data_IF_791519208778
#
_entry.id   IF_791519208778
#
_cell.length_a   1.000
_cell.length_b   1.000
_cell.length_c   1.000
_cell.angle_alpha   90.00
_cell.angle_beta   90.00
_cell.angle_gamma   90.00
#
_symmetry.space_group_name_H-M   'P 1'
#
loop_
_entity.id
_entity.type
_entity.pdbx_description
1 polymer ?
#
# COMPACT_ATOMS: atom_id res chain seq x y z
N UNK A 1 40.97 10.21 2.60
CA UNK A 1 39.77 9.34 1.90
C UNK A 1 39.91 9.18 0.57
N UNK A 2 40.14 7.71 -0.06
CA UNK A 2 41.40 7.61 -1.33
C UNK A 2 40.46 7.64 -2.85
N UNK A 3 41.38 8.01 -3.79
CA UNK A 3 40.65 8.33 -5.52
C UNK A 3 40.44 7.12 -5.46
N UNK A 4 40.06 5.82 -5.57
CA UNK A 4 39.44 4.73 -5.89
C UNK A 4 38.27 4.52 -5.68
N UNK A 5 37.82 5.45 -4.10
CA UNK A 5 36.12 5.50 -3.98
C UNK A 5 35.35 6.43 -4.19
N UNK A 6 36.01 7.22 -4.86
CA UNK A 6 36.54 8.68 -5.79
C UNK A 6 34.84 8.47 -7.18
N UNK A 7 35.98 7.69 -7.90
CA UNK A 7 35.71 6.52 -8.99
C UNK A 7 34.14 6.05 -9.25
N UNK A 8 34.56 5.05 -8.02
CA UNK A 8 32.82 4.36 -7.93
C UNK A 8 31.42 5.23 -7.43
N UNK A 9 31.95 6.31 -6.84
CA UNK A 9 30.62 7.30 -6.44
C UNK A 9 30.42 8.06 -7.77
N UNK A 10 31.58 8.21 -8.19
CA UNK A 10 31.16 8.97 -9.59
C UNK A 10 30.52 8.19 -10.63
N UNK A 11 30.72 6.85 -10.60
CA UNK A 11 30.08 6.10 -11.50
C UNK A 11 28.67 5.74 -10.99
N UNK A 12 27.91 5.97 -9.87
CA UNK A 12 26.97 5.66 -9.82
C UNK A 12 26.23 7.02 -9.33
N UNK A 13 26.69 8.08 -9.64
CA UNK A 13 26.25 9.59 -9.65
C UNK A 13 26.38 9.56 -11.19
N UNK A 14 26.51 9.33 -12.08
CA UNK A 14 26.39 9.20 -13.42
C UNK A 14 25.26 8.25 -13.90
N UNK A 15 25.73 6.93 -13.36
CA UNK A 15 24.11 5.96 -13.48
C UNK A 15 23.04 6.73 -13.30
N UNK A 16 22.69 7.04 -11.59
CA UNK A 16 21.63 7.72 -11.27
C UNK A 16 21.22 9.16 -12.28
N UNK A 17 22.03 9.78 -12.90
CA UNK A 17 21.61 10.90 -13.53
C UNK A 17 21.27 10.92 -15.19
N UNK A 18 21.80 9.29 -15.31
CA UNK A 18 21.03 8.59 -16.71
C UNK A 18 20.24 8.43 -16.51
N UNK A 19 19.83 7.80 -15.56
CA UNK A 19 18.19 7.36 -14.81
C UNK A 19 17.31 8.44 -14.83
N UNK A 20 17.50 9.43 -13.95
CA UNK A 20 16.52 10.60 -13.37
C UNK A 20 16.49 12.01 -13.74
N UNK A 21 18.26 12.44 -14.50
CA UNK A 21 18.42 13.51 -14.64
C UNK A 21 18.95 14.35 -13.67
N UNK A 22 19.09 13.84 -12.60
CA UNK A 22 19.28 14.35 -11.26
C UNK A 22 20.91 13.67 -10.98
N UNK A 23 21.66 14.87 -10.51
CA UNK A 23 23.36 14.61 -9.47
C UNK A 23 22.80 13.76 -8.61
N UNK A 24 23.66 12.38 -8.74
CA UNK A 24 23.65 11.14 -7.73
C UNK A 24 23.94 11.91 -6.08
N UNK A 25 25.40 12.84 -6.26
CA UNK A 25 25.61 13.52 -5.10
C UNK A 25 24.83 14.06 -4.28
N UNK A 26 23.68 14.63 -4.99
CA UNK A 26 22.70 15.88 -4.19
C UNK A 26 21.56 14.48 -3.56
N UNK A 27 21.20 13.38 -4.30
CA UNK A 27 20.38 12.64 -3.72
C UNK A 27 21.22 11.77 -2.15
N UNK A 28 22.25 11.18 -2.78
CA UNK A 28 22.96 10.59 -1.94
C UNK A 28 22.91 11.45 -0.53
N UNK A 29 23.49 12.88 -0.31
CA UNK A 29 23.74 13.41 0.93
C UNK A 29 22.47 13.43 1.15
N UNK A 30 21.08 14.04 0.48
CA UNK A 30 20.02 14.15 1.27
C UNK A 30 19.36 12.98 1.90
N UNK A 31 19.61 11.41 1.07
CA UNK A 31 18.84 10.44 1.94
C UNK A 31 19.96 10.16 3.40
N UNK A 32 21.90 10.22 3.11
CA UNK A 32 22.07 9.88 4.33
C UNK A 32 21.47 11.25 5.17
N UNK A 33 21.21 12.18 4.91
CA UNK A 33 20.76 13.77 5.72
C UNK A 33 19.42 12.91 6.74
N UNK A 34 18.25 12.38 5.98
CA UNK A 34 17.07 12.00 6.11
C UNK A 34 17.34 10.40 7.06
N UNK A 35 17.93 9.78 6.67
CA UNK A 35 17.80 8.47 7.79
C UNK A 35 18.96 8.84 9.13
N UNK A 36 19.74 10.00 8.98
CA UNK A 36 20.46 9.93 9.95
C UNK A 36 19.87 10.59 11.31
N UNK A 37 19.00 11.61 10.69
CA UNK A 37 18.46 12.97 11.72
C UNK A 37 16.98 12.69 11.51
N UNK A 38 16.43 13.64 12.34
CA UNK A 38 14.60 13.44 12.15
C UNK A 38 14.57 14.67 11.86
N UNK A 39 13.24 14.51 10.90
CA UNK A 39 12.59 15.92 10.37
C UNK A 39 13.54 16.36 9.43
N UNK A 40 14.40 15.53 8.90
CA UNK A 40 15.13 16.16 7.57
C UNK A 40 15.09 15.39 6.43
N UNK A 41 13.80 15.36 5.98
CA UNK A 41 13.16 14.56 4.59
C UNK A 41 13.14 15.26 3.23
N UNK A 42 12.56 16.89 3.55
CA UNK A 42 12.54 17.47 3.00
C UNK A 42 13.05 17.25 1.62
N UNK A 43 14.49 17.46 1.62
CA UNK A 43 15.37 17.55 0.50
C UNK A 43 15.63 16.15 0.00
N UNK A 44 15.39 14.74 0.37
CA UNK A 44 14.94 14.10 -0.39
C UNK A 44 13.35 13.75 -0.85
N UNK A 45 12.24 14.02 -0.36
CA UNK A 45 11.34 14.10 -0.97
C UNK A 45 11.13 15.15 -2.15
N UNK A 46 11.48 16.48 -1.92
CA UNK A 46 12.02 17.69 -3.04
C UNK A 46 12.61 17.11 -4.52
N UNK A 47 13.47 16.18 -4.83
CA UNK A 47 13.95 14.78 -5.10
C UNK A 47 13.18 14.08 -5.66
N UNK A 48 11.87 13.41 -5.06
CA UNK A 48 11.14 12.56 -5.17
C UNK A 48 9.91 13.28 -5.91
N UNK A 49 9.68 14.76 -5.56
CA UNK A 49 9.00 15.28 -6.21
C UNK A 49 8.95 15.79 -7.58
N UNK A 50 10.31 15.86 -7.80
CA UNK A 50 10.13 16.37 -9.00
C UNK A 50 10.77 14.87 -10.42
N UNK A 51 10.74 13.98 -10.10
CA UNK A 51 11.11 12.55 -10.74
C UNK A 51 9.48 11.96 -10.49
N UNK A 52 8.54 12.41 -9.70
CA UNK A 52 6.93 11.47 -9.57
C UNK A 52 6.43 12.14 -10.44
N UNK A 53 5.41 10.76 -10.24
CA UNK A 53 3.89 11.17 -11.41
C UNK A 53 2.92 11.40 -11.18
N UNK A 54 1.58 12.38 -11.25
CA UNK A 54 0.69 12.83 -10.49
C UNK A 54 -0.05 11.50 -10.95
N UNK A 55 -0.55 10.70 -10.39
CA UNK A 55 -1.50 9.76 -9.96
C UNK A 55 -2.80 9.87 -9.29
N UNK A 56 -3.98 8.81 -9.97
CA UNK A 56 -5.39 8.63 -8.56
C UNK A 56 -4.88 8.03 -7.84
N UNK A 57 -4.81 8.14 -6.27
CA UNK A 57 -4.93 7.19 -5.34
C UNK A 57 -6.21 6.66 -5.16
N UNK A 58 -6.28 4.99 -5.35
CA UNK A 58 -8.09 4.56 -4.63
C UNK A 58 -7.54 3.77 -3.48
N UNK A 59 -8.69 4.22 -3.04
CA UNK A 59 -9.20 3.78 -1.62
C UNK A 59 -10.11 3.14 -1.20
N UNK A 60 -10.03 1.90 -0.66
CA UNK A 60 -11.29 0.71 -0.09
C UNK A 60 -11.13 0.77 1.26
N UNK A 61 -12.53 0.59 2.06
CA UNK A 61 -13.39 0.79 3.24
C UNK A 61 -14.08 -0.71 3.09
N UNK A 62 -13.69 -0.97 4.58
CA UNK A 62 -15.18 -2.38 5.33
C UNK A 62 -15.19 -1.34 6.57
N UNK A 63 -16.28 -0.30 6.79
CA UNK A 63 -16.58 -0.08 8.05
C UNK A 63 -17.86 -1.19 8.48
N UNK A 64 -17.43 -1.39 9.83
CA UNK A 64 -18.23 -2.62 10.95
C UNK A 64 -19.00 -1.80 11.82
N UNK A 65 -20.16 -1.87 12.34
CA UNK A 65 -20.40 -1.16 13.21
C UNK A 65 -21.64 -1.95 14.36
N UNK A 66 -22.08 -1.26 15.37
CA UNK A 66 -22.83 -1.65 16.16
C UNK A 66 -23.83 -1.48 15.94
N UNK A 67 -24.84 -2.62 16.08
CA UNK A 67 -25.98 -2.24 15.95
C UNK A 67 -27.22 -1.79 16.36
N UNK A 68 -26.43 -1.73 17.83
CA UNK A 68 -27.52 -1.09 19.04
C UNK A 68 -27.40 0.49 19.02
N UNK A 69 -25.67 0.55 19.10
CA UNK A 69 -25.51 1.97 19.03
C UNK A 69 -25.35 3.03 17.47
N UNK A 70 -25.08 2.14 16.99
CA UNK A 70 -24.95 2.64 15.50
C UNK A 70 -22.98 3.11 15.12
N UNK A 71 -22.58 3.28 16.20
CA UNK A 71 -21.22 3.79 16.21
C UNK A 71 -20.10 2.66 15.69
N UNK A 72 -19.28 2.56 14.98
CA UNK A 72 -17.98 2.29 14.08
C UNK A 72 -17.02 1.28 15.27
N UNK A 73 -17.15 0.19 14.93
CA UNK A 73 -16.22 -0.67 15.86
C UNK A 73 -15.20 -1.17 15.19
N UNK A 74 -15.49 -1.65 13.95
CA UNK A 74 -14.28 -1.68 13.00
C UNK A 74 -13.98 -1.06 11.74
N UNK A 75 -12.81 -0.73 11.01
CA UNK A 75 -12.48 0.23 9.95
C UNK A 75 -11.69 -0.70 9.53
N UNK A 76 -11.51 -1.08 8.29
CA UNK A 76 -10.42 -1.48 7.48
C UNK A 76 -10.16 -0.49 6.08
N UNK A 77 -8.81 -0.15 6.88
CA UNK A 77 -8.41 0.98 5.33
C UNK A 77 -7.47 0.16 4.54
N UNK A 78 -8.10 0.28 3.70
CA UNK A 78 -7.21 -0.64 2.36
C UNK A 78 -6.49 0.32 1.48
N UNK A 79 -5.53 1.02 1.42
CA UNK A 79 -5.00 2.11 0.48
C UNK A 79 -4.23 1.67 -0.69
N UNK A 80 -4.85 2.29 -1.95
CA UNK A 80 -3.25 1.75 -2.84
C UNK A 80 -2.40 2.62 -3.01
N UNK A 81 -1.27 2.69 -2.24
CA UNK A 81 -0.05 3.52 -1.80
C UNK A 81 0.77 2.63 -0.71
N UNK A 82 1.96 2.41 -1.68
CA UNK A 82 2.68 1.82 -0.77
C UNK A 82 3.61 2.64 0.64
N UNK A 83 3.90 2.22 1.60
CA UNK A 83 3.87 2.74 2.54
C UNK A 83 5.71 2.36 3.17
N UNK A 84 5.94 2.91 2.00
CA UNK A 84 7.98 3.07 1.72
C UNK A 84 8.29 4.04 1.53
N UNK A 85 9.22 4.48 0.76
CA UNK A 85 10.75 3.89 0.94
C UNK A 85 11.60 3.48 2.65
N UNK A 86 11.15 4.88 3.25
CA UNK A 86 12.13 4.92 4.03
C UNK A 86 11.44 5.96 5.73
N UNK A 87 11.16 5.06 6.93
CA UNK A 87 11.70 6.17 8.05
C UNK A 87 10.26 6.82 7.78
N UNK A 88 10.08 8.02 8.22
CA UNK A 88 9.24 9.07 7.98
C UNK A 88 9.03 9.88 6.75
N UNK A 89 9.52 9.67 5.68
CA UNK A 89 9.50 9.92 4.09
C UNK A 89 8.94 9.13 3.25
N UNK A 90 7.55 10.44 2.54
CA UNK A 90 7.33 10.06 1.12
C UNK A 90 5.62 9.64 2.41
N UNK A 91 5.36 8.50 2.10
CA UNK A 91 4.02 7.06 2.59
C UNK A 91 5.01 6.53 3.21
N UNK A 92 5.73 5.98 3.83
CA UNK A 92 6.13 5.26 5.16
C UNK A 92 5.67 5.27 6.01
N UNK A 93 5.34 6.16 6.65
CA UNK A 93 4.73 6.19 7.91
C UNK A 93 2.97 6.48 7.60
N UNK A 94 2.43 6.56 6.73
CA UNK A 94 0.96 6.89 6.61
C UNK A 94 -0.02 5.73 7.23
N UNK A 95 0.21 4.49 7.44
CA UNK A 95 -0.32 3.79 8.65
C UNK A 95 -0.54 4.01 10.06
N UNK A 96 0.88 4.51 10.37
CA UNK A 96 0.62 5.27 11.80
C UNK A 96 0.20 6.50 12.01
N UNK A 97 -0.15 7.67 11.02
CA UNK A 97 -1.08 8.70 10.85
C UNK A 97 -2.67 8.41 10.79
N UNK A 98 -2.95 7.00 10.19
CA UNK A 98 -4.48 6.51 9.85
C UNK A 98 -4.74 5.67 11.57
N UNK A 99 -3.83 5.07 11.71
CA UNK A 99 -4.09 4.60 13.43
C UNK A 99 -4.45 5.89 14.43
N UNK A 100 -3.42 6.60 14.50
CA UNK A 100 -3.71 8.28 15.32
C UNK A 100 -4.88 8.76 15.42
N UNK A 101 -5.17 8.94 13.58
CA UNK A 101 -6.28 9.60 13.54
C UNK A 101 -7.66 8.68 13.83
N UNK A 102 -7.72 7.62 13.82
CA UNK A 102 -8.68 6.88 14.23
C UNK A 102 -8.35 5.92 15.43
N UNK A 103 -8.01 6.58 16.18
CA UNK A 103 -7.40 5.62 17.15
C UNK A 103 -8.84 5.52 18.45
N UNK A 104 -9.81 6.47 18.04
CA UNK A 104 -11.32 5.87 18.53
C UNK A 104 -11.81 4.50 18.38
N UNK A 105 -11.18 3.84 17.27
CA UNK A 105 -12.28 3.04 16.18
C UNK A 105 -11.55 1.68 16.87
N UNK A 106 -11.49 1.26 17.69
CA UNK A 106 -10.90 0.01 18.17
C UNK A 106 -10.43 -0.95 16.94
N UNK A 107 -11.46 -1.24 15.94
CA UNK A 107 -11.10 -2.14 15.32
C UNK A 107 -10.25 -1.65 13.88
N UNK A 108 -10.00 -0.39 14.02
CA UNK A 108 -9.01 0.21 13.17
C UNK A 108 -8.21 -0.94 12.67
N UNK A 109 -8.04 -1.02 11.40
CA UNK A 109 -6.79 -2.04 10.75
C UNK A 109 -6.45 -1.43 9.47
N UNK A 110 -5.26 -1.14 9.15
CA UNK A 110 -4.76 -0.50 7.92
C UNK A 110 -3.77 -1.78 7.01
N UNK A 111 -4.22 -2.22 5.64
CA UNK A 111 -3.96 -3.26 5.43
C UNK A 111 -2.69 -2.87 4.29
N UNK A 112 -1.79 -4.13 3.47
CA UNK A 112 -1.09 -3.68 2.42
C UNK A 112 -2.11 -4.63 1.45
N UNK A 113 -2.04 -4.22 0.10
CA UNK A 113 -3.01 -4.64 -0.84
C UNK A 113 -1.84 -4.66 -1.98
N UNK A 114 -2.10 -5.08 -3.35
CA UNK A 114 -1.37 -5.18 -4.07
C UNK A 114 -1.00 -3.36 -4.57
N UNK A 115 0.62 -3.74 -4.73
CA UNK A 115 0.65 -2.39 -4.87
C UNK A 115 2.43 -2.29 -4.67
N UNK A 116 3.57 -1.58 -5.06
CA UNK A 116 4.78 -1.37 -5.50
C UNK A 116 5.56 -0.32 -5.35
N UNK A 117 6.71 -0.32 -5.27
CA UNK A 117 7.34 1.21 -5.13
C UNK A 117 6.82 2.43 -5.55
N UNK A 118 6.22 1.98 -7.03
CA UNK A 118 5.79 2.57 -8.32
C UNK A 118 4.71 3.63 -7.19
N UNK A 119 3.45 2.98 -6.30
CA UNK A 119 2.59 3.87 -5.39
C UNK A 119 3.24 4.90 -4.33
N UNK A 120 4.80 4.71 -4.38
CA UNK A 120 5.06 5.00 -3.13
C UNK A 120 4.99 6.55 -3.35
N UNK A 121 4.39 7.74 -1.86
CA UNK A 121 3.73 9.24 -2.06
C UNK A 121 5.20 9.65 -2.40
N UNK A 122 5.51 10.71 -2.94
CA UNK A 122 6.92 11.32 -2.85
C UNK A 122 7.30 12.51 -1.65
N UNK A 123 6.17 12.57 -0.50
CA UNK A 123 6.14 13.12 0.09
C UNK A 123 5.20 13.15 1.41
N UNK A 124 5.47 14.13 2.61
CA UNK A 124 4.68 13.77 3.43
C UNK A 124 3.44 15.16 3.00
N UNK A 125 3.51 16.18 2.54
CA UNK A 125 2.61 16.82 1.92
C UNK A 125 1.66 16.11 0.83
N UNK A 126 2.56 15.02 0.14
CA UNK A 126 0.73 14.15 -0.50
C UNK A 126 0.43 13.34 0.25
N UNK A 127 0.99 12.82 1.64
CA UNK A 127 0.25 12.14 2.13
C UNK A 127 -0.85 12.83 2.87
N UNK A 128 -0.40 13.89 3.53
CA UNK A 128 -1.66 14.88 4.13
C UNK A 128 -2.57 14.82 3.18
N UNK A 129 -2.67 14.48 2.16
CA UNK A 129 -4.08 14.60 1.22
C UNK A 129 -4.45 13.64 0.91
N UNK A 130 -3.89 12.26 1.28
CA UNK A 130 -4.21 11.09 1.40
C UNK A 130 -5.23 10.68 2.56
N UNK A 131 -4.81 11.62 3.40
CA UNK A 131 -4.97 11.22 4.96
C UNK A 131 -6.41 11.92 5.59
N UNK A 132 -6.20 13.69 4.13
CA UNK A 132 -7.54 14.20 4.90
C UNK A 132 -8.11 13.73 3.60
N UNK A 133 -8.36 13.07 2.71
CA UNK A 133 -9.39 12.14 2.08
C UNK A 133 -10.19 11.09 2.80
N UNK A 134 -9.17 10.64 3.73
CA UNK A 134 -9.58 9.23 4.39
C UNK A 134 -10.44 9.44 5.42
N UNK A 135 -9.99 10.83 6.10
CA UNK A 135 -11.02 11.57 7.20
C UNK A 135 -12.16 11.94 6.99
N UNK A 136 -12.41 12.36 5.34
CA UNK A 136 -13.48 12.76 5.30
C UNK A 136 -14.45 11.97 4.51
N UNK A 137 -13.47 10.32 4.03
CA UNK A 137 -14.46 9.42 3.58
C UNK A 137 -15.00 8.55 4.63
N UNK A 138 -14.28 9.01 6.06
CA UNK A 138 -14.89 8.24 7.02
C UNK A 138 -15.70 8.72 7.95
N UNK A 139 -15.88 9.95 7.46
CA UNK A 139 -16.91 11.27 8.25
C UNK A 139 -18.31 10.81 7.63
N UNK A 140 -18.35 10.68 6.24
CA UNK A 140 -19.17 10.48 5.24
C UNK A 140 -19.86 9.01 5.17
N UNK A 141 -18.66 7.84 6.22
CA UNK A 141 -19.51 6.77 6.26
C UNK A 141 -20.39 6.99 7.48
N UNK A 142 -19.87 7.68 8.70
CA UNK A 142 -20.69 7.61 9.89
C UNK A 142 -21.78 8.71 9.65
N UNK A 143 -21.92 9.73 8.84
CA UNK A 143 -23.20 10.21 8.80
C UNK A 143 -24.06 9.92 7.44
N UNK A 144 -23.48 8.80 6.69
CA UNK A 144 -24.70 8.35 5.33
C UNK A 144 -25.57 7.50 5.73
N UNK A 145 -27.22 8.19 6.40
CA UNK A 145 -28.03 7.33 6.80
C UNK A 145 -28.62 6.56 5.70
N UNK A 146 -28.32 7.21 4.35
CA UNK A 146 -29.37 6.30 3.30
C UNK A 146 -28.31 5.09 2.68
N UNK A 147 -27.33 4.61 3.33
CA UNK A 147 -26.52 3.73 2.62
C UNK A 147 -27.17 2.42 3.72
N UNK A 148 -27.55 0.90 2.87
CA UNK A 148 -27.81 -0.26 3.59
C UNK A 148 -26.86 -0.64 3.96
N UNK A 149 -26.76 -1.16 5.43
CA UNK A 149 -26.19 -2.00 5.90
C UNK A 149 -26.52 -3.37 6.31
N UNK A 150 -25.55 -4.22 6.04
CA UNK A 150 -25.44 -5.81 5.27
C UNK A 150 -25.17 -6.25 7.11
N UNK A 151 -26.55 -7.00 7.62
CA UNK A 151 -26.61 -7.66 9.00
C UNK A 151 -25.76 -9.05 8.23
N UNK A 152 -26.02 -9.90 7.23
CA UNK A 152 -25.20 -10.91 6.52
C UNK A 152 -23.68 -11.09 6.13
N UNK A 153 -22.91 -11.81 6.86
CA UNK A 153 -21.43 -12.24 6.53
C UNK A 153 -21.98 -13.61 5.75
N UNK A 154 -21.14 -13.90 4.64
CA UNK A 154 -21.30 -15.47 4.18
C UNK A 154 -19.54 -15.66 5.19
N UNK A 155 -19.59 -17.01 5.31
CA UNK A 155 -18.96 -18.08 5.62
C UNK A 155 -17.54 -17.84 5.13
N UNK A 156 -16.41 -17.85 6.13
CA UNK A 156 -15.23 -17.60 5.45
C UNK A 156 -14.94 -18.90 4.38
N UNK A 157 -14.08 -18.98 3.51
CA UNK A 157 -13.48 -19.74 2.56
C UNK A 157 -12.04 -19.83 2.10
N UNK A 158 -11.60 -20.82 2.29
CA UNK A 158 -9.92 -21.19 1.64
C UNK A 158 -9.94 -21.64 0.51
N UNK A 159 -8.74 -21.32 -0.37
CA UNK A 159 -8.22 -21.77 -1.12
C UNK A 159 -6.98 -21.92 -1.72
N UNK A 160 -6.24 -22.82 -2.53
CA UNK A 160 -4.83 -22.71 -2.47
C UNK A 160 -4.78 -23.05 -4.14
N UNK A 161 -4.14 -22.59 -5.21
CA UNK A 161 -3.63 -22.90 -6.40
C UNK A 161 -2.09 -23.10 -6.15
N UNK A 162 -1.51 -24.13 -6.49
CA UNK A 162 0.21 -24.15 -6.52
C UNK A 162 1.05 -23.66 -5.32
N UNK A 163 1.45 -22.12 -5.45
CA UNK A 163 2.04 -21.34 -4.52
C UNK A 163 1.38 -20.71 -3.81
N UNK A 164 -0.13 -20.43 -4.18
CA UNK A 164 -0.67 -18.77 -3.34
C UNK A 164 -1.63 -19.96 -2.51
N UNK A 165 -2.08 -18.92 -1.52
CA UNK A 165 -3.21 -19.22 -1.06
C UNK A 165 -4.03 -18.22 -0.35
N UNK A 166 -4.83 -18.29 -0.03
CA UNK A 166 -6.18 -16.84 -0.29
C UNK A 166 -7.30 -17.77 1.13
N UNK A 167 -7.49 -16.89 1.84
CA UNK A 167 -8.72 -17.26 2.94
C UNK A 167 -9.46 -15.88 2.34
N UNK A 168 -10.98 -16.01 2.24
CA UNK A 168 -11.77 -14.70 1.62
C UNK A 168 -13.02 -14.95 2.29
N UNK A 169 -13.76 -13.90 2.57
CA UNK A 169 -15.03 -13.90 3.33
C UNK A 169 -15.76 -12.90 2.18
N UNK A 170 -17.22 -13.64 1.64
CA UNK A 170 -18.04 -12.57 0.51
C UNK A 170 -18.73 -11.83 1.63
N UNK A 171 -18.87 -10.66 1.35
CA UNK A 171 -20.00 -10.06 1.92
C UNK A 171 -20.84 -8.70 0.98
N UNK A 172 -22.17 -9.07 0.61
CA UNK A 172 -22.86 -8.47 -0.66
C UNK A 172 -22.26 -8.28 -2.03
N UNK A 173 -21.90 -9.39 -2.19
CA UNK A 173 -20.97 -9.38 -3.60
C UNK A 173 -19.57 -8.67 -3.87
N UNK A 174 -19.32 -8.03 -2.90
CA UNK A 174 -18.02 -7.73 -2.38
C UNK A 174 -17.30 -8.95 -1.48
N UNK A 175 -15.90 -9.00 -2.34
CA UNK A 175 -15.51 -10.38 -1.57
C UNK A 175 -13.76 -9.40 -0.97
N UNK A 176 -13.59 -9.86 0.44
CA UNK A 176 -12.51 -9.43 0.85
C UNK A 176 -11.82 -10.62 1.07
N UNK A 177 -10.16 -10.60 0.40
CA UNK A 177 -9.61 -11.90 0.34
C UNK A 177 -8.43 -11.45 0.90
N UNK A 178 -7.49 -12.35 1.65
CA UNK A 178 -5.98 -12.57 1.88
C UNK A 178 -5.11 -13.56 1.21
N UNK A 179 -4.72 -12.61 0.61
CA UNK A 179 -3.45 -13.77 -0.53
C UNK A 179 -1.97 -13.90 0.63
N UNK A 180 -1.47 -14.88 0.67
CA UNK A 180 -0.11 -15.18 0.78
C UNK A 180 0.21 -16.66 0.19
N UNK A 181 1.82 -16.76 -0.03
CA UNK A 181 2.84 -17.33 -0.64
C UNK A 181 3.22 -18.20 0.35
N UNK A 182 3.33 -17.70 1.67
CA UNK A 182 3.51 -18.40 3.04
C UNK A 182 3.97 -20.19 2.38
N UNK A 183 4.59 -20.93 3.12
CA UNK A 183 6.43 -20.05 3.27
C UNK A 183 7.13 -19.97 2.08
N UNK A 184 6.59 -20.00 0.92
CA UNK A 184 7.70 -19.47 -0.30
C UNK A 184 7.49 -18.12 -0.18
N UNK A 185 8.72 -17.40 -0.46
CA UNK A 185 9.40 -15.96 -0.28
C UNK A 185 8.65 -15.29 -1.34
N UNK A 186 8.16 -13.72 -0.85
CA UNK A 186 7.38 -13.14 -1.80
C UNK A 186 7.49 -11.63 -1.36
N UNK A 187 8.19 -10.55 -2.14
CA UNK A 187 7.79 -9.06 -1.44
C UNK A 187 6.71 -8.63 -2.27
N UNK A 188 6.48 -7.54 -2.77
CA UNK A 188 5.19 -6.68 -3.55
C UNK A 188 4.69 -7.83 -4.60
N UNK A 189 3.22 -7.50 -4.28
CA UNK A 189 2.55 -7.31 -5.73
C UNK A 189 2.13 -6.87 -6.18
N UNK A 190 2.52 -6.61 -8.39
CA UNK A 190 2.31 -5.59 -8.92
C UNK A 190 0.65 -4.78 -8.96
N UNK A 191 0.54 -3.99 -8.96
CA UNK A 191 -0.53 -2.99 -9.02
C UNK A 191 -1.65 -3.64 -10.16
N UNK A 192 -1.08 -4.18 -11.30
CA UNK A 192 -1.72 -4.76 -12.34
C UNK A 192 -2.36 -6.00 -11.91
N UNK A 193 -1.87 -6.78 -11.39
CA UNK A 193 -2.33 -7.84 -10.85
C UNK A 193 -3.78 -8.05 -10.32
N UNK A 194 -3.19 -6.98 -9.04
CA UNK A 194 -4.80 -6.44 -8.50
C UNK A 194 -5.90 -6.21 -9.15
N UNK A 195 -5.66 -5.26 -10.20
CA UNK A 195 -6.23 -4.94 -10.89
C UNK A 195 -6.85 -6.07 -12.49
N UNK A 196 -6.61 -7.16 -12.61
CA UNK A 196 -6.99 -7.89 -13.31
C UNK A 196 -7.76 -8.90 -12.25
N UNK A 197 -7.36 -9.14 -11.64
CA UNK A 197 -7.69 -9.82 -9.99
C UNK A 197 -9.94 -9.54 -10.34
N UNK A 198 -9.85 -7.71 -9.69
CA UNK A 198 -11.03 -7.00 -9.69
C UNK A 198 -11.59 -6.77 -10.51
N UNK A 199 -11.22 -6.56 -11.95
CA UNK A 199 -11.48 -7.23 -13.76
C UNK A 199 -12.41 -8.57 -13.68
N UNK A 200 -11.74 -9.42 -13.11
CA UNK A 200 -12.13 -10.79 -13.27
C UNK A 200 -13.22 -11.11 -11.83
N UNK A 201 -13.23 -10.57 -10.87
CA UNK A 201 -14.00 -10.71 -10.06
C UNK A 201 -15.49 -10.06 -10.25
N UNK A 202 -15.07 -8.74 -11.26
CA UNK A 202 -16.46 -8.18 -11.51
C UNK A 202 -17.27 -8.87 -13.06
N UNK A 203 -16.56 -9.32 -13.51
CA UNK A 203 -16.80 -10.54 -14.63
C UNK A 203 -17.85 -11.87 -14.63
N UNK A 204 -17.09 -12.31 -13.16
CA UNK A 204 -17.84 -13.16 -12.07
C UNK A 204 -19.05 -12.70 -11.62
N UNK A 205 -19.42 -11.56 -11.60
CA UNK A 205 -20.77 -10.98 -10.97
C UNK A 205 -20.37 -10.38 -9.61
N UNK A 206 -19.64 -10.19 -9.17
CA UNK A 206 -18.92 -9.21 -7.67
C UNK A 206 -19.09 -7.70 -8.40
N UNK A 207 -19.11 -6.94 -7.04
CA UNK A 207 -19.03 -5.41 -6.82
C UNK A 207 -17.95 -5.13 -7.71
N UNK A 208 -17.40 -5.75 -6.51
CA UNK A 208 -15.72 -5.05 -5.88
C UNK A 208 -14.82 -6.10 -5.18
N UNK A 209 -13.69 -6.65 -5.82
CA UNK A 209 -13.10 -7.44 -4.87
C UNK A 209 -11.37 -6.28 -3.50
N UNK A 210 -11.67 -6.52 -2.66
CA UNK A 210 -10.66 -6.27 -1.52
C UNK A 210 -9.71 -7.57 -1.32
N UNK A 211 -8.17 -6.68 -2.36
CA UNK A 211 -7.16 -7.74 -1.77
C UNK A 211 -6.32 -7.19 -0.63
N UNK A 212 -6.08 -8.19 -0.13
CA UNK A 212 -4.98 -7.69 1.21
C UNK A 212 -3.97 -8.84 1.03
N UNK A 213 -2.93 -8.81 0.60
CA UNK A 213 -1.30 -9.29 0.81
C UNK A 213 -0.89 -8.99 2.12
N UNK A 214 -0.77 -10.47 2.73
CA UNK A 214 -0.54 -10.39 3.98
C UNK A 214 1.07 -10.10 3.89
N UNK A 215 1.82 -9.83 2.76
CA UNK A 215 3.09 -9.91 2.93
C UNK A 215 4.21 -10.15 4.10
N UNK A 216 3.73 -11.59 4.08
CA UNK A 216 4.26 -12.23 5.59
C UNK A 216 5.52 -13.27 5.49
N UNK A 217 5.63 -13.31 4.02
CA UNK A 217 7.04 -14.46 3.96
C UNK A 217 8.10 -13.63 3.01
N UNK A 218 8.40 -12.79 3.67
CA UNK A 218 9.93 -11.86 3.41
C UNK A 218 11.07 -12.69 4.11
N UNK A 219 11.18 -13.59 3.78
CA UNK A 219 11.92 -14.76 4.11
C UNK A 219 12.95 -15.05 2.79
N UNK A 220 14.09 -14.99 2.78
CA UNK A 220 15.41 -15.31 1.84
C UNK A 220 15.57 -14.32 0.52
N UNK A 221 15.64 -14.88 -0.61
CA UNK A 221 15.60 -13.78 -1.92
C UNK A 221 14.23 -13.88 -1.66
N UNK A 222 13.16 -12.51 -2.22
CA UNK A 222 12.45 -12.00 -2.15
C UNK A 222 12.11 -12.29 -3.60
N UNK A 223 10.81 -12.40 -4.20
CA UNK A 223 9.83 -12.28 -5.64
C UNK A 223 9.25 -11.40 -5.47
N UNK A 224 9.22 -10.32 -6.56
CA UNK A 224 8.34 -9.23 -6.45
C UNK A 224 7.53 -10.43 -7.85
N UNK A 225 5.96 -10.17 -7.25
CA UNK A 225 5.46 -10.88 -7.80
C UNK A 225 4.92 -9.76 -9.36
N UNK A 226 5.30 -10.26 -10.47
CA UNK A 226 4.98 -9.07 -12.15
C UNK A 226 3.74 -9.78 -12.62
N UNK A 227 3.42 -9.02 -13.34
CA UNK A 227 2.23 -9.59 -14.52
C UNK A 227 3.25 -10.39 -15.31
N UNK A 228 2.26 -11.70 -15.77
CA UNK A 228 2.58 -12.70 -16.34
C UNK A 228 4.00 -13.62 -15.85
N UNK A 229 4.25 -13.49 -14.30
CA UNK A 229 5.18 -14.19 -13.91
C UNK A 229 4.64 -15.58 -13.40
N UNK A 230 5.01 -16.76 -13.19
CA UNK A 230 4.21 -17.85 -12.73
C UNK A 230 3.57 -17.52 -11.32
N UNK A 231 4.16 -16.86 -10.28
CA UNK A 231 3.39 -16.80 -9.07
C UNK A 231 2.50 -15.78 -9.28
N UNK A 232 2.32 -15.04 -10.37
CA UNK A 232 0.87 -14.24 -10.48
C UNK A 232 0.08 -14.73 -11.71
N UNK A 233 0.33 -15.78 -11.97
CA UNK A 233 -1.10 -17.15 -12.33
C UNK A 233 -1.46 -17.97 -11.48
N UNK A 234 -0.44 -17.95 -10.19
CA UNK A 234 -1.16 -18.91 -8.84
C UNK A 234 -1.84 -18.11 -8.17
N UNK A 235 -1.71 -16.81 -8.27
CA UNK A 235 -2.89 -16.06 -7.78
C UNK A 235 -4.05 -15.70 -8.47
#
# INVERSE_FOLDING_TARGET
FAIPYARSMARVSNIYRQATGIGGYPFIRAFVLSMLTEGNDDLLEGIFDKIGVNSNVFIQYLAIRSKATQKIKGLFVVPHVHFGPFKTCGSSDLPAHIYETFSKIPGTTVYHTTNDHSQNLTSQKELDKVLSKIKSDVKYIEEDNKRGWIEEINATTRSMSNSAKLIGIEINKVAIMFLTRHPLPSDDIHAEIGSEIRKIAKAKGYREAIIIDSHNSIIKDEVLIRNKSIEAKDL
#
